data_IF_540378682374
#
_entry.id   IF_540378682374
#
_cell.length_a   1.000
_cell.length_b   1.000
_cell.length_c   1.000
_cell.angle_alpha   90.00
_cell.angle_beta   90.00
_cell.angle_gamma   90.00
#
_symmetry.space_group_name_H-M   'P 1'
#
loop_
_entity.id
_entity.type
_entity.pdbx_description
1 polymer ?
#
# COMPACT_ATOMS: atom_id res chain seq x y z
N UNK A 1 13.90 -11.00 19.62
CA UNK A 1 14.02 -10.10 18.55
C UNK A 1 12.86 -9.51 18.48
N UNK A 2 12.60 -8.30 18.68
CA UNK A 2 11.85 -7.01 19.28
C UNK A 2 10.76 -6.61 18.32
N UNK A 3 11.08 -6.83 16.97
CA UNK A 3 10.35 -5.98 15.64
C UNK A 3 8.89 -6.44 16.04
N UNK A 4 8.63 -7.93 15.96
CA UNK A 4 7.26 -8.11 15.65
C UNK A 4 6.37 -8.29 16.80
N UNK A 5 6.90 -7.76 18.00
CA UNK A 5 5.77 -7.95 19.13
C UNK A 5 5.19 -6.70 19.38
N UNK A 6 5.95 -5.52 19.49
CA UNK A 6 5.82 -4.37 19.32
C UNK A 6 4.71 -3.52 18.55
N UNK A 7 4.20 -4.48 17.34
CA UNK A 7 3.35 -4.16 16.28
C UNK A 7 2.23 -5.08 16.22
N UNK A 8 2.27 -6.00 17.30
CA UNK A 8 1.31 -6.72 17.53
C UNK A 8 -0.12 -5.92 18.33
N UNK A 9 0.57 -4.97 18.66
CA UNK A 9 -0.10 -4.01 19.75
C UNK A 9 -1.74 -3.28 19.06
N UNK A 10 -2.52 -2.74 19.64
CA UNK A 10 -3.12 -1.86 18.69
C UNK A 10 -2.57 -0.50 18.39
N UNK A 11 -1.36 0.44 19.18
CA UNK A 11 -0.66 0.98 18.70
C UNK A 11 -0.30 0.73 17.28
N UNK A 12 1.01 -0.35 17.86
CA UNK A 12 1.74 -0.26 16.49
C UNK A 12 1.08 -1.00 15.14
N UNK A 13 -0.24 -1.37 15.33
CA UNK A 13 -1.01 -1.13 14.05
C UNK A 13 -1.54 0.08 13.49
N UNK A 14 -2.09 1.22 14.55
CA UNK A 14 -2.04 2.10 14.23
C UNK A 14 -0.51 3.03 13.34
N UNK A 15 0.72 2.84 14.20
CA UNK A 15 1.50 3.60 13.62
C UNK A 15 2.00 2.54 11.95
N UNK A 16 1.68 1.59 11.44
CA UNK A 16 1.89 1.01 10.32
C UNK A 16 0.77 1.44 9.47
N UNK A 17 -0.19 1.26 10.08
CA UNK A 17 -1.53 2.46 8.86
C UNK A 17 -1.28 3.43 8.44
N UNK A 18 -0.85 3.96 9.51
CA UNK A 18 -0.05 5.85 9.25
C UNK A 18 1.46 5.75 8.12
N UNK A 19 1.74 4.62 8.16
CA UNK A 19 2.77 4.40 7.29
C UNK A 19 2.55 4.15 5.90
N UNK A 20 1.59 3.08 5.90
CA UNK A 20 1.18 2.53 4.52
C UNK A 20 0.45 4.06 3.78
N UNK A 21 -0.45 4.72 4.62
CA UNK A 21 -0.93 6.14 3.77
C UNK A 21 -0.02 7.15 3.77
N UNK A 22 1.67 7.20 3.90
CA UNK A 22 2.59 7.66 3.91
C UNK A 22 3.48 7.60 2.73
N UNK A 23 3.18 6.50 1.95
CA UNK A 23 4.03 5.80 1.27
C UNK A 23 2.95 5.55 0.39
N UNK A 24 1.33 5.58 0.24
CA UNK A 24 0.43 5.52 -0.77
C UNK A 24 0.77 7.36 -1.33
N UNK A 25 0.41 8.13 -0.35
CA UNK A 25 0.44 9.46 -0.63
C UNK A 25 2.13 10.04 -1.79
N UNK A 26 3.08 9.25 -1.44
CA UNK A 26 4.42 9.47 -1.84
C UNK A 26 4.03 8.94 -3.15
N UNK A 27 3.65 7.81 -3.33
CA UNK A 27 3.93 6.97 -4.93
C UNK A 27 2.41 7.70 -5.56
N UNK A 28 1.29 8.46 -4.84
CA UNK A 28 0.40 8.94 -5.64
C UNK A 28 1.22 10.48 -6.11
N UNK A 29 1.99 11.12 -5.27
CA UNK A 29 2.52 12.61 -5.54
C UNK A 29 3.73 12.38 -6.97
N UNK A 30 4.47 11.48 -6.92
CA UNK A 30 5.04 10.94 -7.67
C UNK A 30 4.05 10.31 -9.23
N UNK A 31 3.36 10.05 -9.32
CA UNK A 31 2.42 9.56 -10.34
C UNK A 31 2.02 10.53 -11.05
N UNK A 32 1.82 11.55 -10.05
CA UNK A 32 0.93 12.87 -10.38
C UNK A 32 2.52 13.67 -11.36
N UNK A 33 3.33 13.62 -10.60
CA UNK A 33 4.83 13.94 -11.22
C UNK A 33 4.92 13.97 -12.34
N UNK A 34 4.87 12.58 -12.62
CA UNK A 34 5.41 11.85 -13.82
C UNK A 34 4.46 11.90 -14.99
N UNK A 35 3.10 11.70 -14.49
CA UNK A 35 1.84 12.22 -15.69
C UNK A 35 2.17 13.67 -16.23
N UNK A 36 2.32 14.26 -15.33
CA UNK A 36 2.89 15.72 -15.77
C UNK A 36 3.78 16.11 -16.59
N UNK A 37 5.00 15.52 -16.30
CA UNK A 37 6.09 14.99 -16.90
C UNK A 37 6.61 14.97 -18.33
N UNK A 38 5.32 13.60 -18.64
CA UNK A 38 5.10 12.97 -19.79
C UNK A 38 4.61 14.44 -20.78
N UNK A 39 3.46 14.86 -20.09
CA UNK A 39 2.53 15.83 -20.87
C UNK A 39 3.00 16.81 -21.33
N UNK A 40 4.35 17.26 -20.23
CA UNK A 40 5.14 18.38 -20.54
C UNK A 40 6.34 18.30 -21.39
N UNK A 41 6.86 16.92 -21.86
CA UNK A 41 7.74 16.60 -22.77
C UNK A 41 6.97 16.56 -24.13
N UNK A 42 5.97 16.42 -24.05
CA UNK A 42 4.69 15.84 -25.55
C UNK A 42 4.89 17.44 -25.92
N UNK A 43 4.09 18.60 -24.91
CA UNK A 43 4.07 19.40 -25.28
C UNK A 43 5.28 20.11 -25.99
N UNK A 44 6.18 20.16 -25.12
CA UNK A 44 7.67 20.67 -25.55
C UNK A 44 8.18 20.05 -26.97
N UNK A 45 7.89 19.11 -27.38
CA UNK A 45 8.40 18.11 -28.48
C UNK A 45 7.46 18.53 -29.64
N UNK A 46 6.44 19.08 -29.67
CA UNK A 46 5.21 19.29 -30.28
C UNK A 46 5.28 20.45 -31.00
N UNK A 47 6.21 21.56 -30.02
CA UNK A 47 6.52 22.72 -30.12
C UNK A 47 7.90 22.59 -30.95
N UNK A 48 9.04 22.14 -30.84
CA UNK A 48 9.93 22.18 -31.56
C UNK A 48 9.82 21.48 -32.85
N UNK A 49 8.77 20.25 -33.53
CA UNK A 49 8.27 19.97 -34.80
C UNK A 49 7.49 21.22 -35.26
N UNK A 50 7.14 21.84 -34.72
CA UNK A 50 6.44 22.90 -35.61
C UNK A 50 7.25 23.69 -36.05
N UNK A 51 8.39 24.52 -35.30
CA UNK A 51 9.15 25.57 -35.46
C UNK A 51 10.36 24.40 -36.77
N UNK A 52 10.30 23.08 -36.34
CA UNK A 52 11.33 22.78 -37.48
C UNK A 52 10.86 22.75 -39.20
N UNK A 53 9.77 22.62 -39.22
CA UNK A 53 8.57 22.49 -40.26
C UNK A 53 8.18 24.00 -40.66
N UNK A 54 8.25 25.45 -39.63
CA UNK A 54 7.56 26.40 -40.12
C UNK A 54 9.25 27.30 -41.03
N UNK A 55 10.06 26.74 -41.20
CA UNK A 55 11.28 27.55 -42.13
C UNK A 55 11.70 26.91 -42.82
N UNK A 56 11.00 25.54 -42.93
CA UNK A 56 11.39 24.97 -44.51
C UNK A 56 10.40 25.96 -45.86
N UNK A 57 9.76 26.94 -45.20
CA UNK A 57 8.85 27.62 -46.72
C UNK A 57 9.01 29.17 -46.66
N UNK A 58 9.74 29.51 -46.12
CA UNK A 58 9.67 31.18 -46.13
C UNK A 58 11.06 31.82 -46.94
N UNK A 59 12.28 31.34 -45.92
CA UNK A 59 13.35 32.13 -46.55
C UNK A 59 14.68 31.14 -47.21
N UNK A 60 14.32 30.73 -47.45
CA UNK A 60 15.47 29.62 -48.30
C UNK A 60 15.22 30.13 -49.71
N UNK A 61 14.30 30.55 -50.39
CA UNK A 61 14.64 30.62 -51.77
C UNK A 61 15.15 31.99 -52.35
N UNK A 62 15.78 32.56 -51.36
CA UNK A 62 17.19 33.55 -51.73
C UNK A 62 18.51 33.32 -51.57
N UNK A 63 18.75 32.18 -50.89
CA UNK A 63 20.15 31.80 -50.51
C UNK A 63 20.24 30.59 -51.45
N UNK A 64 21.38 30.70 -52.06
CA UNK A 64 22.36 29.40 -52.95
C UNK A 64 22.51 27.91 -51.51
N UNK A 65 21.57 26.78 -52.01
CA UNK A 65 21.51 25.41 -51.36
C UNK A 65 23.16 25.52 -50.68
N UNK A 66 24.03 25.79 -51.48
CA UNK A 66 25.58 25.52 -51.61
C UNK A 66 26.18 26.46 -50.53
N UNK A 67 25.51 27.40 -49.98
CA UNK A 67 26.01 28.09 -48.76
C UNK A 67 26.57 27.83 -47.74
N UNK A 68 27.92 28.18 -46.75
CA UNK A 68 28.01 28.08 -45.13
C UNK A 68 26.59 28.26 -44.45
N UNK A 69 25.99 29.08 -44.79
CA UNK A 69 24.96 29.48 -44.10
C UNK A 69 23.55 28.69 -44.01
N UNK A 70 22.97 28.05 -45.38
CA UNK A 70 22.50 27.41 -46.09
C UNK A 70 22.32 25.75 -44.90
N UNK A 71 23.61 25.89 -45.30
CA UNK A 71 23.83 23.92 -44.57
C UNK A 71 24.02 24.41 -43.35
N UNK A 72 24.45 25.36 -42.21
CA UNK A 72 24.43 25.38 -41.16
C UNK A 72 23.05 25.67 -40.58
N UNK A 73 22.10 26.47 -41.24
CA UNK A 73 20.31 26.64 -40.74
C UNK A 73 20.36 25.14 -41.25
N UNK A 74 19.97 24.14 -42.20
CA UNK A 74 19.60 22.77 -42.35
C UNK A 74 19.91 21.89 -41.24
N UNK A 75 21.02 22.01 -40.63
CA UNK A 75 21.32 21.34 -39.56
C UNK A 75 21.24 21.84 -38.48
N UNK A 76 20.98 22.98 -37.98
CA UNK A 76 19.85 23.46 -36.82
C UNK A 76 18.48 22.94 -36.98
N UNK A 77 17.96 23.10 -38.19
CA UNK A 77 16.71 22.57 -38.21
C UNK A 77 16.32 21.36 -37.98
N UNK A 78 17.44 20.26 -38.81
CA UNK A 78 17.60 19.02 -38.49
C UNK A 78 17.45 18.08 -37.07
N UNK A 79 18.28 19.03 -36.43
CA UNK A 79 18.91 18.72 -35.15
C UNK A 79 17.58 18.75 -34.29
N UNK A 80 16.79 19.98 -34.51
CA UNK A 80 15.70 20.62 -33.56
C UNK A 80 14.65 19.42 -33.30
N UNK A 81 14.75 18.90 -35.41
CA UNK A 81 13.41 18.22 -34.95
C UNK A 81 13.95 16.65 -34.65
N UNK A 82 15.39 16.43 -34.27
CA UNK A 82 15.58 15.45 -33.87
C UNK A 82 15.75 15.41 -32.25
N UNK A 83 15.65 16.27 -31.95
CA UNK A 83 15.09 16.71 -30.05
C UNK A 83 13.76 16.85 -30.28
N UNK A 84 12.99 16.97 -31.21
CA UNK A 84 11.29 16.90 -31.10
C UNK A 84 11.35 15.41 -30.86
N UNK A 85 11.87 14.53 -31.66
CA UNK A 85 11.07 13.32 -31.71
C UNK A 85 11.94 12.51 -30.57
N UNK A 86 13.06 13.10 -29.93
CA UNK A 86 13.63 11.97 -28.71
C UNK A 86 12.81 12.32 -27.84
N UNK A 87 12.05 13.99 -27.35
CA UNK A 87 11.44 14.06 -26.35
C UNK A 87 9.91 13.46 -26.35
N UNK A 88 9.73 13.12 -27.66
CA UNK A 88 8.11 12.38 -27.96
C UNK A 88 8.42 10.72 -27.44
N UNK A 89 9.57 10.59 -27.83
CA UNK A 89 10.29 8.70 -27.41
C UNK A 89 9.93 8.50 -26.02
N UNK A 90 11.07 9.74 -24.88
CA UNK A 90 11.07 9.93 -23.70
C UNK A 90 9.79 9.84 -22.89
N UNK A 91 8.69 10.69 -23.32
CA UNK A 91 6.99 10.86 -23.04
C UNK A 91 6.78 9.39 -23.32
N UNK A 92 6.81 8.68 -24.56
CA UNK A 92 5.71 7.44 -24.22
C UNK A 92 6.39 6.36 -23.64
N UNK A 93 8.12 6.37 -23.71
CA UNK A 93 8.63 5.51 -22.69
C UNK A 93 8.46 5.75 -20.88
N UNK A 94 8.31 6.54 -20.76
CA UNK A 94 7.96 7.32 -19.06
C UNK A 94 6.56 6.76 -18.92
N UNK A 95 5.60 6.90 -20.15
CA UNK A 95 4.39 6.61 -19.85
C UNK A 95 4.12 5.21 -20.18
N UNK A 96 4.25 4.13 -21.10
CA UNK A 96 4.30 2.97 -20.93
C UNK A 96 4.83 2.29 -19.96
N UNK A 97 6.03 2.86 -19.33
CA UNK A 97 6.69 1.83 -18.78
C UNK A 97 6.71 2.18 -16.81
N UNK A 98 7.89 3.04 -16.56
CA UNK A 98 7.82 3.65 -15.13
C UNK A 98 6.30 4.18 -14.47
N UNK A 99 5.42 4.86 -15.41
CA UNK A 99 4.22 5.26 -15.02
C UNK A 99 3.20 3.93 -14.78
N UNK A 100 3.13 3.32 -16.14
CA UNK A 100 2.32 2.44 -16.04
C UNK A 100 2.12 0.95 -14.78
N UNK A 101 4.32 0.95 -14.29
CA UNK A 101 4.53 0.21 -13.25
C UNK A 101 4.16 0.78 -12.29
N UNK A 102 4.19 2.01 -11.47
CA UNK A 102 3.86 2.70 -10.19
C UNK A 102 2.42 3.09 -10.48
N UNK A 103 1.79 3.02 -11.58
CA UNK A 103 -0.08 3.08 -11.18
C UNK A 103 -0.46 1.44 -10.67
N UNK A 104 0.08 0.45 -11.13
CA UNK A 104 -0.27 -1.08 -10.65
C UNK A 104 0.74 -1.23 -9.52
N UNK A 105 1.51 -0.57 -8.84
CA UNK A 105 1.86 -1.10 -7.57
C UNK A 105 1.51 -0.36 -6.62
N UNK A 106 1.12 1.34 -6.90
CA UNK A 106 -0.58 1.83 -6.09
C UNK A 106 -1.37 0.86 -6.03
N UNK A 107 -2.10 0.21 -6.98
CA UNK A 107 -3.04 -0.46 -6.82
C UNK A 107 -2.77 -1.83 -5.66
N UNK A 108 -2.08 -2.54 -6.29
CA UNK A 108 -1.57 -3.36 -5.31
C UNK A 108 -1.12 -3.18 -3.70
N UNK A 109 -0.58 -1.87 -3.21
CA UNK A 109 -0.22 -1.28 -2.00
C UNK A 109 -1.66 -1.27 -1.32
N UNK A 110 -2.49 -0.42 -2.38
CA UNK A 110 -3.61 -0.31 -1.61
C UNK A 110 -4.56 -1.68 -1.30
N UNK A 111 -4.71 -2.32 -1.89
CA UNK A 111 -4.77 -3.72 -2.07
C UNK A 111 -4.45 -4.62 -0.45
N UNK A 112 -3.40 -4.43 -0.38
CA UNK A 112 -2.77 -4.80 0.75
C UNK A 112 -2.71 -4.37 1.93
N UNK A 113 -3.00 -2.65 1.87
CA UNK A 113 -3.43 -1.95 3.19
C UNK A 113 -5.18 -2.07 3.73
N UNK A 114 -5.56 -2.86 2.62
CA UNK A 114 -6.81 -3.64 2.71
C UNK A 114 -7.16 -4.84 3.34
N UNK A 115 -6.53 -5.60 2.69
CA UNK A 115 -6.36 -6.99 3.25
C UNK A 115 -5.71 -6.90 4.89
N UNK A 116 -4.81 -6.45 4.52
CA UNK A 116 -4.24 -6.48 6.26
C UNK A 116 -5.06 -5.70 7.03
N UNK A 117 -5.68 -4.36 7.19
CA UNK A 117 -6.98 -3.86 8.15
C UNK A 117 -7.99 -5.19 7.99
N UNK A 118 -8.26 -5.92 7.38
CA UNK A 118 -9.59 -7.09 7.49
C UNK A 118 -9.04 -8.11 8.39
N UNK A 119 -7.56 -8.24 8.04
CA UNK A 119 -6.84 -9.34 8.89
C UNK A 119 -7.11 -9.19 10.18
N UNK A 120 -6.41 -7.77 10.51
CA UNK A 120 -6.28 -6.81 11.60
C UNK A 120 -7.52 -6.72 12.48
N UNK A 121 -8.89 -6.93 11.65
CA UNK A 121 -10.09 -7.13 12.36
C UNK A 121 -10.73 -7.90 12.82
N UNK A 122 -10.53 -9.09 11.87
CA UNK A 122 -10.69 -10.55 12.12
C UNK A 122 -10.18 -10.92 13.44
N UNK A 123 -9.10 -10.75 13.92
CA UNK A 123 -8.14 -11.14 14.24
C UNK A 123 -8.70 -10.58 16.10
N UNK A 124 -8.62 -8.91 15.91
CA UNK A 124 -8.87 -8.59 17.27
C UNK A 124 -10.29 -9.15 17.95
N UNK A 125 -11.20 -9.24 16.67
CA UNK A 125 -12.58 -10.13 17.14
C UNK A 125 -13.00 -11.09 17.41
N UNK A 126 -11.59 -12.21 16.94
CA UNK A 126 -11.30 -13.20 17.72
C UNK A 126 -10.38 -13.75 18.79
N UNK A 127 -9.78 -12.68 19.04
CA UNK A 127 -9.12 -12.31 20.61
C UNK A 127 -10.10 -12.17 21.71
N UNK A 128 -11.31 -10.83 21.29
CA UNK A 128 -11.94 -10.56 21.99
C UNK A 128 -13.14 -11.45 22.50
N UNK A 129 -13.73 -12.03 21.64
CA UNK A 129 -14.72 -13.48 21.84
C UNK A 129 -13.99 -14.16 22.84
N UNK A 130 -12.52 -15.06 22.29
CA UNK A 130 -12.01 -15.60 22.97
C UNK A 130 -11.46 -15.57 24.87
N UNK A 131 -11.34 -14.06 24.86
CA UNK A 131 -10.92 -14.01 26.16
C UNK A 131 -12.06 -12.92 27.11
N UNK A 132 -12.81 -12.43 26.42
CA UNK A 132 -13.90 -11.74 26.99
C UNK A 132 -15.11 -12.56 27.19
N UNK A 133 -15.61 -13.40 26.19
CA UNK A 133 -16.76 -14.41 26.17
C UNK A 133 -16.52 -15.76 26.91
N UNK A 134 -15.53 -16.31 26.04
CA UNK A 134 -15.36 -18.15 26.30
C UNK A 134 -14.35 -18.24 27.29
N UNK A 135 -13.43 -17.45 28.10
CA UNK A 135 -12.77 -17.90 29.21
C UNK A 135 -13.54 -17.53 29.95
N UNK A 136 -14.21 -16.17 30.38
CA UNK A 136 -15.82 -15.94 31.34
C UNK A 136 -16.53 -17.10 31.65
N UNK A 137 -16.48 -17.22 30.57
CA UNK A 137 -17.66 -18.65 30.78
C UNK A 137 -17.28 -19.79 31.18
N UNK A 138 -16.03 -20.06 31.06
CA UNK A 138 -15.31 -21.40 31.41
C UNK A 138 -14.90 -21.38 32.71
N UNK A 139 -14.56 -19.94 33.10
CA UNK A 139 -14.45 -19.48 35.08
C UNK A 139 -15.08 -19.29 35.99
N UNK A 140 -17.21 -19.12 35.11
CA UNK A 140 -17.86 -19.26 35.98
C UNK A 140 -18.28 -20.75 36.01
N UNK A 141 -18.18 -21.41 35.17
CA UNK A 141 -18.48 -23.47 34.82
C UNK A 141 -17.59 -23.54 36.24
N UNK A 142 -16.07 -23.47 35.70
CA UNK A 142 -15.33 -24.33 36.86
C UNK A 142 -15.49 -23.54 38.31
N UNK A 143 -16.00 -22.66 38.67
CA UNK A 143 -16.58 -21.84 40.26
C UNK A 143 -17.61 -22.83 40.49
N UNK A 144 -18.37 -22.77 39.41
CA UNK A 144 -19.64 -23.60 39.93
C UNK A 144 -19.31 -25.14 40.41
N UNK A 145 -18.54 -25.96 39.09
CA UNK A 145 -18.45 -27.00 39.38
C UNK A 145 -17.37 -27.68 40.96
N UNK A 146 -16.60 -26.70 40.98
CA UNK A 146 -15.85 -26.86 42.56
C UNK A 146 -16.33 -26.55 43.67
N UNK A 147 -17.54 -25.60 43.77
CA UNK A 147 -18.29 -25.55 44.76
C UNK A 147 -19.59 -26.93 45.04
N UNK A 148 -20.10 -27.37 44.14
CA UNK A 148 -21.03 -28.90 43.61
C UNK A 148 -19.70 -29.81 44.51
N UNK A 149 -18.45 -29.79 43.96
CA UNK A 149 -18.28 -30.68 44.30
C UNK A 149 -17.39 -30.90 45.38
N UNK A 150 -17.23 -29.52 46.24
CA UNK A 150 -17.02 -29.39 47.92
C UNK A 150 -17.75 -29.22 48.52
N UNK A 151 -19.22 -29.24 48.27
CA UNK A 151 -20.75 -29.84 49.06
C UNK A 151 -20.81 -31.03 49.16
N UNK A 152 -20.28 -31.81 47.77
CA UNK A 152 -20.65 -33.37 47.68
C UNK A 152 -20.28 -34.10 48.53
N UNK A 153 -18.46 -33.54 48.71
CA UNK A 153 -17.56 -33.92 49.63
C UNK A 153 -17.96 -34.07 50.74
N UNK A 154 -18.41 -32.64 51.37
CA UNK A 154 -18.65 -32.56 52.90
C UNK A 154 -19.89 -33.51 52.93
N UNK A 155 -21.21 -33.60 51.98
CA UNK A 155 -22.28 -34.24 52.10
C UNK A 155 -21.98 -35.98 52.65
N UNK A 156 -20.99 -36.63 51.77
CA UNK A 156 -20.49 -37.75 51.62
C UNK A 156 -19.45 -37.77 52.75
N UNK A 157 -18.92 -36.36 53.21
CA UNK A 157 -18.04 -37.01 54.94
C UNK A 157 -19.39 -36.95 56.29
N UNK A 158 -20.50 -36.34 56.16
CA UNK A 158 -20.93 -36.29 57.26
C UNK A 158 -22.05 -37.78 56.47
N UNK A 159 -22.34 -38.19 56.09
CA UNK A 159 -22.63 -39.10 55.80
C UNK A 159 -22.18 -40.54 56.57
N UNK A 160 -20.68 -40.26 56.29
CA UNK A 160 -20.20 -41.25 56.18
C UNK A 160 -19.50 -41.34 58.12
N UNK A 161 -20.15 -40.25 59.00
CA UNK A 161 -19.53 -40.03 60.11
C UNK A 161 -21.01 -40.41 61.21
N UNK A 162 -22.28 -40.41 60.77
CA UNK A 162 -23.18 -41.10 60.71
C UNK A 162 -23.77 -42.72 61.38
N UNK A 163 -23.16 -42.75 60.02
CA UNK A 163 -22.83 -44.37 59.61
C UNK A 163 -21.42 -45.25 60.98
N UNK A 164 -21.19 -44.22 61.15
CA UNK A 164 -20.21 -44.74 62.22
C UNK A 164 -20.20 -44.36 63.39
N UNK A 165 -21.38 -43.99 63.59
CA UNK A 165 -21.60 -43.39 65.02
C UNK A 165 -22.94 -44.17 65.29
N UNK A 166 -23.56 -44.69 64.77
CA UNK A 166 -24.87 -45.50 64.60
C UNK A 166 -24.29 -46.66 64.37
N UNK A 167 -23.10 -47.55 64.57
CA UNK A 167 -22.45 -48.67 64.30
C UNK A 167 -21.94 -48.80 65.98
N UNK A 168 -21.39 -47.78 66.61
CA UNK A 168 -20.90 -47.38 67.84
C UNK A 168 -21.53 -47.48 68.91
N UNK A 169 -23.21 -47.49 68.91
CA UNK A 169 -24.23 -47.69 69.51
C UNK A 169 -24.89 -49.08 69.93
#
# INVERSE_FOLDING_TARGET
>A
MGFSSELCSPQGHGVLQQMQEAELRLLEGMRKWMAQRVKSDREYAGLLHHMSLQDSGGQSRAISPDSPISQSWAEITSQTEGLSRLLRQHAEDLNSGPLSKLSLLIRERQQLRKTYSEQWQQLQQELTKTHSQDIEKLKSQYRALARDSAQAKRKYQEASKDKDRDKAK
#
